data_IF_988002003849
#
_entry.id   IF_988002003849
#
_cell.length_a   1.000
_cell.length_b   1.000
_cell.length_c   1.000
_cell.angle_alpha   90.00
_cell.angle_beta   90.00
_cell.angle_gamma   90.00
#
_symmetry.space_group_name_H-M   'P 1'
#
loop_
_entity.id
_entity.type
_entity.pdbx_description
1 polymer ?
#
# COMPACT_ATOMS: atom_id res chain seq x y z
N UNK A 1 11.20 24.75 16.20
CA UNK A 1 10.85 23.37 16.37
C UNK A 1 9.76 22.58 16.37
N UNK A 2 9.41 21.86 15.00
CA UNK A 2 8.45 20.91 15.06
C UNK A 2 8.45 20.07 16.40
N UNK A 3 7.69 20.08 17.32
CA UNK A 3 7.51 18.52 18.70
C UNK A 3 7.80 17.84 17.73
N UNK A 4 8.87 16.82 17.26
CA UNK A 4 8.57 15.54 16.57
C UNK A 4 7.37 14.70 17.35
N UNK A 5 6.40 14.04 16.46
CA UNK A 5 5.25 13.02 17.29
C UNK A 5 6.32 12.01 17.80
N UNK A 6 5.80 12.00 19.31
CA UNK A 6 6.46 11.54 20.49
C UNK A 6 5.86 10.28 20.69
N UNK A 7 5.60 9.63 19.81
CA UNK A 7 5.04 7.93 19.26
C UNK A 7 6.21 7.61 18.92
N UNK A 8 6.52 6.14 19.50
CA UNK A 8 6.88 4.63 18.98
C UNK A 8 7.05 4.61 17.56
N UNK A 9 7.76 4.18 17.32
CA UNK A 9 7.78 4.46 15.22
C UNK A 9 6.72 3.62 14.89
N UNK A 10 6.46 2.07 15.91
CA UNK A 10 5.12 1.07 15.39
C UNK A 10 4.13 2.03 15.78
N UNK A 11 3.67 2.79 16.77
CA UNK A 11 2.60 3.02 17.06
C UNK A 11 2.14 4.68 16.07
N UNK A 12 3.29 5.58 15.86
CA UNK A 12 3.42 6.38 14.74
C UNK A 12 2.40 5.33 13.31
N UNK A 13 3.26 4.27 12.89
CA UNK A 13 2.77 3.45 11.83
C UNK A 13 2.01 3.29 11.78
N UNK A 14 0.85 2.90 12.96
CA UNK A 14 -0.12 2.00 12.99
C UNK A 14 -1.18 3.63 12.66
N UNK A 15 -0.84 4.81 13.49
CA UNK A 15 -1.63 5.44 13.56
C UNK A 15 -1.96 6.53 12.25
N UNK A 16 -0.74 6.16 11.66
CA UNK A 16 -0.80 6.94 10.08
C UNK A 16 -1.74 6.00 8.92
N UNK A 17 -1.37 4.40 9.13
CA UNK A 17 -2.82 4.08 8.57
C UNK A 17 -4.16 3.97 8.68
N UNK A 18 -4.44 4.25 10.15
CA UNK A 18 -5.65 4.40 10.65
C UNK A 18 -6.04 5.69 10.17
N UNK A 19 -5.63 6.62 10.10
CA UNK A 19 -5.36 7.78 9.52
C UNK A 19 -5.96 8.04 7.82
N UNK A 20 -5.38 7.42 7.58
CA UNK A 20 -5.29 7.13 5.97
C UNK A 20 -6.73 6.40 5.19
N UNK A 21 -6.07 5.37 5.95
CA UNK A 21 -7.45 4.54 5.69
C UNK A 21 -8.67 4.72 5.98
N UNK A 22 -9.33 6.08 6.69
CA UNK A 22 -10.51 6.68 7.11
C UNK A 22 -10.68 7.59 6.10
N UNK A 23 -10.43 7.64 5.20
CA UNK A 23 -10.78 8.77 4.36
C UNK A 23 -9.96 8.01 2.85
N UNK A 24 -9.83 6.75 2.82
CA UNK A 24 -9.19 6.07 1.65
C UNK A 24 -10.51 5.29 0.91
N UNK A 25 -11.37 6.23 0.40
CA UNK A 25 -12.67 5.74 -0.16
C UNK A 25 -12.64 4.59 -1.49
N UNK A 26 -11.32 5.03 -2.06
CA UNK A 26 -11.20 4.07 -3.07
C UNK A 26 -10.44 2.70 -2.93
N UNK A 27 -9.70 2.53 -2.13
CA UNK A 27 -9.66 0.96 -1.11
C UNK A 27 -10.34 0.63 -0.21
N UNK A 28 -11.50 1.21 0.06
CA UNK A 28 -12.52 0.98 1.41
C UNK A 28 -13.70 0.06 -0.01
N UNK A 29 -13.69 0.74 -1.04
CA UNK A 29 -14.97 0.58 -1.83
C UNK A 29 -14.27 -0.72 -3.07
N UNK A 30 -13.08 -1.19 -3.02
CA UNK A 30 -12.64 -2.79 -3.20
C UNK A 30 -12.54 -3.84 -2.18
N UNK A 31 -12.90 -3.39 -0.89
CA UNK A 31 -12.95 -4.63 0.28
C UNK A 31 -11.79 -4.83 0.65
N UNK A 32 -10.49 -3.48 0.44
CA UNK A 32 -8.94 -3.83 1.08
C UNK A 32 -9.00 -3.52 2.51
N UNK A 33 -8.46 -4.65 2.98
CA UNK A 33 -8.45 -4.62 4.53
C UNK A 33 -6.66 -4.68 4.55
N UNK A 34 -6.30 -3.42 5.62
CA UNK A 34 -4.90 -3.00 6.46
C UNK A 34 -4.36 -4.48 7.37
N UNK A 35 -4.09 -5.66 6.74
CA UNK A 35 -3.74 -6.53 7.49
C UNK A 35 -2.68 -6.39 8.28
N UNK A 36 -1.44 -5.43 8.06
CA UNK A 36 -0.51 -4.88 9.54
C UNK A 36 0.52 -3.34 9.13
N UNK A 37 0.98 -2.85 9.54
CA UNK A 37 1.72 -1.66 9.23
C UNK A 37 3.12 -2.18 9.88
N UNK A 38 4.56 -1.23 10.15
CA UNK A 38 4.98 -1.14 10.54
C UNK A 38 6.40 0.28 9.80
N UNK A 39 6.82 0.72 10.78
CA UNK A 39 7.82 1.27 9.83
C UNK A 39 8.36 1.41 8.24
N UNK A 40 7.87 1.96 7.17
CA UNK A 40 8.56 1.61 5.83
C UNK A 40 7.42 0.10 5.43
N UNK A 41 6.63 -0.53 5.98
CA UNK A 41 6.13 -1.65 5.92
C UNK A 41 4.65 -1.54 5.88
N UNK A 42 4.33 -2.23 5.06
CA UNK A 42 2.44 -2.70 4.54
C UNK A 42 2.00 -3.95 4.14
N UNK A 43 1.21 -4.54 4.88
CA UNK A 43 0.14 -5.46 4.37
C UNK A 43 -1.07 -5.19 4.00
N UNK A 44 -1.58 -5.67 3.02
CA UNK A 44 -3.28 -5.27 2.60
C UNK A 44 -3.76 -6.72 2.13
N UNK A 45 -4.32 -6.70 2.01
CA UNK A 45 -5.52 -8.10 1.37
C UNK A 45 -6.81 -7.21 0.38
N UNK A 46 -7.37 -8.12 -0.51
CA UNK A 46 -8.76 -7.33 -1.29
C UNK A 46 -8.92 -8.97 -1.90
N UNK A 47 -9.94 -9.12 -1.72
CA UNK A 47 -10.86 -10.73 -2.30
C UNK A 47 -11.40 -10.06 -4.06
N UNK A 48 -10.85 -11.15 -4.68
CA UNK A 48 -11.06 -10.77 -6.55
C UNK A 48 -12.24 -11.20 -6.49
N UNK A 49 -13.46 -9.83 -6.54
CA UNK A 49 -14.87 -10.45 -7.05
C UNK A 49 -14.92 -10.06 -8.75
N UNK A 50 -16.30 -10.51 -8.75
CA UNK A 50 -16.64 -10.79 -10.33
C UNK A 50 -16.82 -9.54 -11.37
N UNK A 51 -16.75 -8.88 -10.27
CA UNK A 51 -17.12 -6.85 -11.12
C UNK A 51 -14.99 -6.26 -11.38
N UNK A 52 -14.37 -7.28 -10.70
CA UNK A 52 -12.77 -6.84 -11.30
C UNK A 52 -12.31 -8.19 -12.27
N UNK A 53 -13.49 -8.59 -12.66
CA UNK A 53 -12.94 -9.69 -14.22
C UNK A 53 -12.94 -9.23 -15.32
N UNK A 54 -11.75 -9.14 -16.10
CA UNK A 54 -11.67 -9.03 -17.54
C UNK A 54 -12.58 -9.71 -18.54
N UNK A 55 -12.58 -9.59 -19.90
CA UNK A 55 -12.77 -10.50 -20.84
C UNK A 55 -12.38 -11.78 -21.08
N UNK A 56 -11.13 -11.86 -19.99
CA UNK A 56 -10.78 -13.39 -20.11
C UNK A 56 -11.50 -13.94 -19.23
N UNK A 57 -11.92 -13.60 -17.65
CA UNK A 57 -12.37 -14.27 -16.77
C UNK A 57 -11.64 -14.22 -15.46
N UNK A 58 -10.39 -13.33 -15.86
CA UNK A 58 -9.25 -13.58 -14.81
C UNK A 58 -9.59 -12.22 -14.04
N UNK A 59 -8.70 -11.37 -12.65
CA UNK A 59 -8.67 -10.48 -12.16
C UNK A 59 -8.18 -9.01 -13.18
N UNK A 60 -8.61 -8.36 -13.55
CA UNK A 60 -8.26 -7.64 -14.14
C UNK A 60 -6.67 -6.57 -13.74
N UNK A 61 -6.03 -6.33 -14.49
CA UNK A 61 -4.36 -6.01 -13.76
C UNK A 61 -4.60 -4.57 -13.25
N UNK A 62 -5.62 -4.22 -13.63
CA UNK A 62 -5.57 -2.35 -12.97
C UNK A 62 -5.73 -2.51 -11.70
N UNK A 63 -6.68 -3.87 -10.82
CA UNK A 63 -7.30 -3.94 -9.25
C UNK A 63 -5.88 -4.71 -9.10
N UNK A 64 -5.57 -5.34 -9.49
CA UNK A 64 -3.55 -6.01 -8.80
C UNK A 64 -2.82 -4.78 -8.85
N UNK A 65 -2.79 -4.20 -9.51
CA UNK A 65 -2.29 -2.69 -9.64
C UNK A 65 -2.69 -2.20 -8.62
N UNK A 66 -3.65 -2.22 -8.33
CA UNK A 66 -4.30 -0.75 -7.35
C UNK A 66 -4.27 -1.33 -6.08
N UNK A 67 -3.98 -2.65 -5.53
CA UNK A 67 -3.74 -3.33 -4.72
C UNK A 67 -2.26 -3.27 -3.85
N UNK A 68 -1.19 -3.16 -4.72
CA UNK A 68 0.03 -3.36 -4.82
C UNK A 68 0.52 -1.59 -4.71
N UNK A 69 -0.57 -0.66 -4.99
CA UNK A 69 -0.16 0.86 -4.94
C UNK A 69 -0.90 1.15 -3.79
N UNK A 70 -2.18 0.85 -2.95
CA UNK A 70 -2.53 0.76 -1.64
C UNK A 70 -1.20 0.03 -0.87
N UNK A 71 -0.42 -0.87 -0.56
CA UNK A 71 0.26 -1.02 0.09
C UNK A 71 1.19 -0.46 -0.01
N UNK A 72 1.59 -0.08 -1.38
CA UNK A 72 2.78 0.86 -1.31
C UNK A 72 2.41 2.31 -0.57
N UNK A 73 1.42 3.00 -0.85
CA UNK A 73 1.19 4.43 -0.32
C UNK A 73 1.08 3.97 1.44
N UNK A 74 0.18 3.00 1.85
CA UNK A 74 0.52 2.42 3.27
C UNK A 74 2.11 2.77 3.63
N UNK A 75 3.05 1.83 3.33
CA UNK A 75 4.50 1.87 3.48
C UNK A 75 5.27 2.93 3.70
N UNK A 76 4.75 3.94 2.71
CA UNK A 76 5.35 4.98 2.38
C UNK A 76 5.17 5.84 3.47
N UNK A 77 3.89 5.98 3.61
CA UNK A 77 3.15 7.41 4.87
C UNK A 77 3.80 7.10 6.11
N UNK A 78 4.34 5.50 6.69
CA UNK A 78 4.17 5.13 8.15
C UNK A 78 5.21 6.46 8.61
N UNK A 79 5.63 7.44 7.83
CA UNK A 79 6.81 8.29 8.57
C UNK A 79 5.78 9.43 8.98
N UNK A 80 4.67 9.46 9.27
CA UNK A 80 4.13 10.67 9.24
C UNK A 80 4.30 11.66 8.42
N UNK A 81 5.08 11.52 7.14
CA UNK A 81 4.90 12.89 6.11
C UNK A 81 3.94 12.41 4.68
N UNK A 82 3.40 13.29 4.06
CA UNK A 82 2.33 13.38 3.29
C UNK A 82 3.29 13.12 2.05
N UNK A 83 3.43 11.40 1.60
CA UNK A 83 4.10 10.62 0.27
C UNK A 83 3.22 10.21 -0.14
N UNK A 84 3.39 10.38 -1.79
CA UNK A 84 2.59 9.90 -2.67
C UNK A 84 3.49 9.36 -3.87
N UNK A 85 3.02 8.37 -4.38
CA UNK A 85 3.85 8.08 -5.58
C UNK A 85 3.87 8.95 -6.95
N UNK A 86 5.70 8.70 -7.43
CA UNK A 86 5.64 9.70 -8.31
C UNK A 86 6.29 8.61 -9.54
N UNK A 87 6.53 7.47 -9.57
CA UNK A 87 6.56 6.47 -10.35
C UNK A 87 6.15 5.30 -10.00
N UNK A 88 5.34 4.43 -10.96
CA UNK A 88 5.70 3.16 -10.47
C UNK A 88 5.40 1.75 -11.97
N UNK A 89 6.53 1.19 -11.75
CA UNK A 89 6.11 -0.01 -12.50
C UNK A 89 5.69 -1.48 -11.76
N UNK A 90 5.03 -2.29 -12.82
CA UNK A 90 4.43 -3.78 -12.14
C UNK A 90 4.56 -4.82 -13.36
N UNK A 91 4.96 -5.92 -13.00
CA UNK A 91 5.52 -7.08 -13.63
C UNK A 91 3.92 -8.05 -13.34
N UNK A 92 3.47 -8.20 -14.21
CA UNK A 92 2.28 -9.40 -13.84
C UNK A 92 2.47 -10.81 -14.57
N UNK A 93 2.85 -11.75 -13.58
CA UNK A 93 3.28 -13.23 -13.57
C UNK A 93 2.36 -14.33 -13.89
N UNK A 94 1.57 -14.36 -12.86
CA UNK A 94 0.55 -15.27 -13.12
C UNK A 94 -1.15 -14.82 -12.51
N UNK A 95 -1.86 -15.13 -13.21
CA UNK A 95 -3.45 -14.61 -12.94
C UNK A 95 -3.60 -14.92 -12.12
N UNK A 96 -5.00 -14.58 -11.38
CA UNK A 96 -5.59 -14.46 -10.03
C UNK A 96 -7.02 -14.95 -10.65
N UNK A 97 -7.59 -15.57 -10.05
CA UNK A 97 -9.30 -15.84 -10.02
C UNK A 97 -10.13 -15.08 -9.46
N UNK A 98 -11.27 -14.87 -10.18
CA UNK A 98 -12.36 -14.61 -8.84
C UNK A 98 -12.37 -15.21 -7.65
N UNK A 99 -12.99 -14.85 -6.46
CA UNK A 99 -13.13 -15.75 -5.28
C UNK A 99 -11.08 -15.75 -4.81
N UNK A 100 -10.55 -15.42 -4.80
CA UNK A 100 -9.33 -15.78 -4.51
C UNK A 100 -8.85 -14.40 -3.47
N UNK A 101 -8.34 -15.00 -2.48
CA UNK A 101 -7.61 -13.47 -1.29
C UNK A 101 -6.23 -13.35 -2.22
N UNK A 102 -6.36 -12.02 -2.56
CA UNK A 102 -4.44 -11.49 -2.69
C UNK A 102 -3.80 -10.42 -1.47
N UNK A 103 -2.98 -11.07 -1.36
CA UNK A 103 -1.96 -10.42 0.09
C UNK A 103 -0.30 -9.52 -1.08
N UNK A 104 -0.78 -8.01 -0.76
CA UNK A 104 0.32 -7.36 -1.10
C UNK A 104 1.09 -6.85 -0.08
N UNK A 105 2.62 -6.86 0.27
CA UNK A 105 3.29 -6.82 1.28
C UNK A 105 4.41 -5.64 0.62
N UNK A 106 4.37 -4.45 1.05
CA UNK A 106 5.17 -3.30 0.34
C UNK A 106 6.45 -3.36 1.72
N UNK A 107 7.70 -3.09 1.26
CA UNK A 107 9.21 -3.06 1.56
C UNK A 107 9.50 -2.01 1.28
N UNK A 108 10.08 -0.56 2.16
CA UNK A 108 10.94 0.14 2.41
C UNK A 108 12.44 -0.09 1.83
N UNK A 109 12.55 -0.02 0.39
CA UNK A 109 14.08 -0.40 -0.02
C UNK A 109 15.24 0.57 0.13
N UNK A 110 14.77 1.85 0.19
CA UNK A 110 15.82 3.25 0.38
C UNK A 110 14.82 4.17 0.69
N UNK A 111 14.81 4.85 1.94
CA UNK A 111 14.14 6.34 2.12
C UNK A 111 15.34 7.43 1.94
N UNK A 112 15.28 8.22 1.29
CA UNK A 112 16.02 10.16 1.65
C UNK A 112 14.92 11.34 1.99
N UNK A 113 15.27 11.85 1.61
CA UNK A 113 14.66 12.98 2.12
C UNK A 113 13.38 13.69 1.53
N UNK A 114 13.11 13.29 0.59
CA UNK A 114 11.97 13.86 -0.85
C UNK A 114 11.56 12.51 -1.31
N UNK A 115 12.60 11.42 -1.69
CA UNK A 115 12.23 10.24 -2.48
C UNK A 115 12.34 8.98 -1.80
N UNK A 116 11.63 8.06 -2.12
CA UNK A 116 11.92 6.69 -1.93
C UNK A 116 11.75 5.62 -2.45
N UNK A 117 12.22 4.32 -2.85
CA UNK A 117 12.19 3.05 -3.06
C UNK A 117 11.48 2.05 -2.09
N UNK A 118 10.50 1.71 -3.16
CA UNK A 118 9.20 0.19 -2.48
C UNK A 118 9.29 -0.97 -3.61
N UNK A 119 9.56 -1.77 -3.17
CA UNK A 119 9.18 -3.39 -3.56
C UNK A 119 7.80 -3.71 -2.81
N UNK A 120 6.70 -3.57 -4.14
CA UNK A 120 5.50 -4.81 -3.15
C UNK A 120 5.65 -5.91 -3.87
N UNK A 121 5.63 -7.25 -3.11
CA UNK A 121 4.75 -8.72 -4.08
C UNK A 121 3.34 -8.92 -3.73
N UNK A 122 2.48 -9.26 -4.61
CA UNK A 122 1.47 -9.64 -4.66
C UNK A 122 1.17 -11.32 -4.78
N UNK A 123 0.69 -11.84 -3.72
CA UNK A 123 0.68 -13.19 -3.84
C UNK A 123 -0.87 -13.76 -3.77
N UNK A 124 -1.03 -14.86 -3.73
CA UNK A 124 -2.54 -15.83 -3.64
C UNK A 124 -2.16 -16.52 -2.38
N UNK A 125 -3.10 -16.92 -1.75
CA UNK A 125 -3.57 -17.60 -0.19
C UNK A 125 -2.27 -18.78 -0.58
N UNK A 126 -2.62 -19.71 -1.91
CA UNK A 126 -0.99 -20.54 -2.02
C UNK A 126 0.42 -20.39 -2.13
N UNK A 127 0.73 -18.85 -1.57
CA UNK A 127 1.88 -18.49 -1.62
C UNK A 127 2.01 -17.98 -3.14
N UNK A 128 1.63 -18.14 -4.21
CA UNK A 128 2.16 -18.18 -5.42
C UNK A 128 1.96 -16.65 -5.56
N UNK A 129 3.37 -16.11 -6.18
CA UNK A 129 3.79 -14.84 -6.91
C UNK A 129 2.45 -14.17 -7.96
N UNK A 130 2.14 -13.59 -7.52
CA UNK A 130 1.10 -12.82 -8.76
C UNK A 130 1.68 -11.45 -9.64
N UNK A 131 2.36 -10.59 -8.86
CA UNK A 131 2.94 -9.77 -9.34
C UNK A 131 3.82 -9.09 -8.36
N UNK A 132 4.89 -8.38 -9.30
CA UNK A 132 6.09 -7.39 -8.62
C UNK A 132 5.73 -5.75 -8.72
N UNK A 133 5.60 -5.43 -8.09
CA UNK A 133 5.27 -3.75 -8.44
C UNK A 133 6.88 -3.05 -7.35
N UNK A 134 7.15 -2.30 -8.11
CA UNK A 134 8.32 -1.18 -7.71
C UNK A 134 7.79 0.50 -7.98
N UNK A 135 8.14 0.94 -6.47
CA UNK A 135 7.00 2.22 -6.60
C UNK A 135 8.33 3.00 -5.85
N UNK A 136 8.33 4.63 -6.71
CA UNK A 136 8.84 5.64 -6.51
C UNK A 136 8.37 6.70 -5.79
N UNK A 137 8.69 6.72 -4.15
CA UNK A 137 7.72 7.43 -3.52
C UNK A 137 8.12 9.21 -3.58
N UNK A 138 7.59 10.46 -3.33
CA UNK A 138 7.75 11.54 -3.02
C UNK A 138 7.50 12.01 -2.12
N UNK A 139 8.26 12.46 -0.90
CA UNK A 139 7.37 13.67 0.25
C UNK A 139 7.18 14.54 0.36
N UNK A 140 6.28 15.39 0.89
CA UNK A 140 5.82 16.42 0.67
C UNK A 140 6.49 17.19 2.74
N UNK A 141 6.88 18.92 2.60
CA UNK A 141 7.32 18.93 4.39
C UNK A 141 6.16 19.02 4.92
N UNK A 142 4.74 18.52 4.83
CA UNK A 142 3.44 18.51 5.20
C UNK A 142 3.61 16.98 5.97
N UNK A 143 2.99 17.37 7.27
CA UNK A 143 2.73 16.27 7.92
C UNK A 143 1.43 15.53 8.14
N UNK A 144 1.37 14.29 8.01
CA UNK A 144 0.28 13.66 7.43
C UNK A 144 -0.61 13.56 8.91
N UNK A 145 0.13 13.39 9.92
CA UNK A 145 -1.37 13.66 11.05
C UNK A 145 -0.67 15.31 11.63
N UNK A 146 -2.06 15.56 11.94
CA UNK A 146 -1.59 17.23 12.71
C UNK A 146 -1.16 16.85 14.40
N UNK A 147 -0.49 17.78 14.37
CA UNK A 147 0.20 17.65 16.01
C UNK A 147 -1.64 18.22 16.84
N UNK A 148 -1.64 17.42 17.78
CA UNK A 148 -2.86 17.51 18.61
C UNK A 148 -2.91 19.01 19.20
N UNK A 149 -3.51 19.73 18.72
CA UNK A 149 -3.26 21.38 19.55
C UNK A 149 -3.71 21.31 21.16
#
# INVERSE_FOLDING_TARGET
>A
MSIADRREPQALAEACATHMFAADRASQALGMVVESVSPGHAVLCMTVREDMSNGHGICHGGFIFMLADSAFAFACNTHNRVTVAQAAKIDFLRPAACGELLRAEARELSRGHRSGLYDVEVRRADGALIACFRGNSHSSDKLLLEDPA
#
